data_IF_765529575120
#
_entry.id   IF_765529575120
#
_cell.length_a   1.000
_cell.length_b   1.000
_cell.length_c   1.000
_cell.angle_alpha   90.00
_cell.angle_beta   90.00
_cell.angle_gamma   90.00
#
_symmetry.space_group_name_H-M   'P 1'
#
loop_
_entity.id
_entity.type
_entity.pdbx_description
1 polymer ?
#
# COMPACT_ATOMS: atom_id res chain seq x y z
N UNK A 1 4.58 3.29 8.34
CA UNK A 1 3.99 2.85 10.02
C UNK A 1 2.60 1.84 9.34
N UNK A 2 1.97 1.02 10.25
CA UNK A 2 1.18 0.33 10.38
C UNK A 2 -0.20 0.81 10.51
N UNK A 3 -1.61 0.98 9.46
CA UNK A 3 -2.73 1.50 10.29
C UNK A 3 -3.53 0.81 10.30
N UNK A 4 -4.41 0.71 10.96
CA UNK A 4 -5.63 -0.10 11.41
C UNK A 4 -6.73 0.15 10.95
N UNK A 5 -7.35 1.36 10.84
CA UNK A 5 -8.37 2.07 10.35
C UNK A 5 -8.04 2.81 9.01
N UNK A 6 -8.17 1.37 8.10
CA UNK A 6 -7.53 1.19 6.51
C UNK A 6 -8.44 1.96 5.50
N UNK A 7 -9.91 1.69 5.98
CA UNK A 7 -10.98 2.81 4.98
C UNK A 7 -10.41 4.42 4.76
N UNK A 8 -9.68 4.73 5.60
CA UNK A 8 -9.03 6.34 5.36
C UNK A 8 -8.23 6.31 4.10
N UNK A 9 -7.49 5.28 4.06
CA UNK A 9 -6.63 4.93 2.69
C UNK A 9 -6.93 4.36 1.34
N UNK A 10 -8.24 3.84 1.47
CA UNK A 10 -8.93 3.46 0.16
C UNK A 10 -9.12 4.49 -0.78
N UNK A 11 -8.88 5.83 -0.90
CA UNK A 11 -9.54 7.18 -1.90
C UNK A 11 -8.03 6.74 -2.38
N UNK A 12 -6.75 6.46 -1.59
CA UNK A 12 -5.79 6.59 -2.65
C UNK A 12 -5.57 5.31 -3.48
N UNK A 13 -5.91 4.44 -3.23
CA UNK A 13 -5.80 3.52 -4.56
C UNK A 13 -6.72 3.73 -5.93
N UNK A 14 -7.80 5.09 -5.89
CA UNK A 14 -8.97 5.65 -6.25
C UNK A 14 -9.73 3.79 -7.19
N UNK A 15 -9.98 3.84 -8.23
CA UNK A 15 -10.39 2.83 -9.25
C UNK A 15 -9.84 1.48 -9.20
N UNK A 16 -8.15 1.34 -8.32
CA UNK A 16 -7.37 0.25 -8.73
C UNK A 16 -8.23 -0.86 -8.46
N UNK A 17 -8.68 -1.93 -9.63
CA UNK A 17 -8.77 -2.81 -9.44
C UNK A 17 -8.54 -4.24 -9.03
N UNK A 18 -7.54 -4.49 -8.20
CA UNK A 18 -6.74 -5.51 -8.19
C UNK A 18 -7.18 -6.09 -6.22
N UNK A 19 -7.77 -7.28 -6.64
CA UNK A 19 -8.66 -7.86 -5.33
C UNK A 19 -7.52 -7.93 -4.15
N UNK A 20 -6.50 -7.65 -4.03
CA UNK A 20 -4.99 -8.61 -3.08
C UNK A 20 -5.43 -6.59 -2.55
N UNK A 21 -5.01 -5.60 -3.23
CA UNK A 21 -5.66 -3.98 -2.48
C UNK A 21 -6.81 -4.26 -1.41
N UNK A 22 -7.93 -5.04 -2.31
CA UNK A 22 -9.43 -4.95 -1.31
C UNK A 22 -9.19 -5.99 0.03
N UNK A 23 -8.25 -6.80 -0.07
CA UNK A 23 -8.26 -7.93 0.84
C UNK A 23 -7.31 -7.56 2.11
N UNK A 24 -6.18 -6.26 1.69
CA UNK A 24 -5.60 -5.10 2.30
C UNK A 24 -6.55 -4.78 3.51
N UNK A 25 -6.92 -3.59 2.60
CA UNK A 25 -8.47 -2.86 3.36
C UNK A 25 -9.74 -2.96 3.88
N UNK A 26 -9.63 -4.24 3.65
CA UNK A 26 -10.49 -5.08 4.36
C UNK A 26 -10.09 -5.60 5.90
N UNK A 27 -8.38 -5.73 5.79
CA UNK A 27 -8.31 -6.55 7.09
C UNK A 27 -7.89 -7.81 7.15
N UNK A 28 -8.68 -8.04 6.20
CA UNK A 28 -8.71 -9.71 5.98
C UNK A 28 -7.48 -10.44 6.17
N UNK A 29 -6.40 -10.27 5.08
CA UNK A 29 -5.28 -10.42 4.75
C UNK A 29 -4.30 -9.14 4.12
N UNK A 30 -2.62 -9.10 4.70
CA UNK A 30 -1.94 -8.72 4.32
C UNK A 30 -1.94 -7.31 5.19
N UNK A 31 -1.74 -6.20 5.07
CA UNK A 31 -1.33 -4.95 5.98
C UNK A 31 -1.57 -3.70 5.08
N UNK A 32 -1.59 -2.39 5.51
CA UNK A 32 -1.47 -1.26 4.78
C UNK A 32 -0.83 -0.37 5.61
N UNK A 33 0.83 -0.20 5.16
CA UNK A 33 1.84 0.79 5.61
C UNK A 33 1.43 2.11 4.77
N UNK A 34 1.52 3.23 5.70
CA UNK A 34 1.23 4.78 5.47
C UNK A 34 2.26 5.41 5.41
N UNK A 35 2.61 6.69 4.95
CA UNK A 35 3.52 7.36 5.56
C UNK A 35 3.39 7.85 6.85
N UNK A 36 2.04 9.04 7.13
CA UNK A 36 1.62 9.06 8.12
C UNK A 36 -0.04 9.01 9.01
N UNK A 37 -0.35 8.76 10.33
CA UNK A 37 -1.44 8.39 10.67
C UNK A 37 -2.72 9.04 10.76
N UNK A 38 -2.02 10.54 10.85
CA UNK A 38 -3.29 11.25 10.90
C UNK A 38 -3.98 11.82 9.27
N UNK A 39 -2.42 12.23 8.54
CA UNK A 39 -2.73 12.71 6.98
C UNK A 39 -1.77 11.53 6.12
N UNK A 40 -2.40 10.53 5.94
CA UNK A 40 -1.91 9.75 4.66
C UNK A 40 -1.82 10.31 3.51
N UNK A 41 -0.54 10.31 3.01
CA UNK A 41 -0.48 10.82 1.39
C UNK A 41 0.11 9.75 0.89
N UNK A 42 0.77 8.62 1.38
CA UNK A 42 1.58 7.41 0.34
C UNK A 42 0.89 6.50 1.29
N UNK A 43 0.29 4.90 0.39
CA UNK A 43 -0.04 4.35 0.79
C UNK A 43 1.22 2.58 0.60
N UNK A 44 1.50 1.60 0.89
CA UNK A 44 1.85 0.70 1.05
C UNK A 44 0.31 -0.21 0.97
N UNK A 45 -0.06 -1.14 0.61
CA UNK A 45 -0.82 -2.19 0.67
C UNK A 45 0.29 -3.60 0.26
N UNK A 46 0.69 -4.51 1.42
CA UNK A 46 1.51 -5.57 1.61
C UNK A 46 0.57 -6.81 1.69
N UNK A 47 0.60 -7.97 0.59
CA UNK A 47 -0.02 -9.00 1.14
C UNK A 47 0.96 -10.10 0.39
N UNK A 48 1.36 -11.10 1.42
CA UNK A 48 2.14 -12.12 1.59
C UNK A 48 2.98 -12.43 2.56
N UNK A 49 3.67 -13.51 2.77
CA UNK A 49 4.51 -13.98 4.39
C UNK A 49 6.27 -14.01 3.95
N UNK A 50 5.95 -14.95 2.68
CA UNK A 50 7.24 -15.42 1.88
C UNK A 50 8.05 -14.47 0.86
N UNK A 51 7.13 -14.57 -0.29
CA UNK A 51 6.93 -13.85 -1.80
C UNK A 51 5.44 -12.69 -1.45
N UNK A 52 5.82 -11.44 -1.44
CA UNK A 52 4.82 -10.85 -1.32
C UNK A 52 4.58 -9.51 -2.64
N UNK A 53 3.54 -9.34 -2.38
CA UNK A 53 3.09 -7.94 -3.28
C UNK A 53 3.37 -6.56 -2.66
N UNK A 54 3.54 -5.75 -2.97
CA UNK A 54 3.85 -4.51 -2.58
C UNK A 54 2.50 -3.42 -3.43
N UNK A 55 1.69 -3.29 -3.27
CA UNK A 55 0.93 -2.08 -4.38
C UNK A 55 1.30 -0.49 -3.30
N UNK A 56 1.76 0.22 -4.38
CA UNK A 56 2.25 1.72 -3.80
C UNK A 56 1.44 2.42 -4.58
N UNK A 57 0.74 3.51 -3.57
CA UNK A 57 -0.75 4.18 -4.08
C UNK A 57 -0.54 5.74 -3.20
N UNK A 58 -0.65 7.08 -4.20
CA UNK A 58 -0.29 8.17 -3.62
C UNK A 58 0.77 8.61 -4.38
N UNK A 59 1.29 9.59 -3.24
CA UNK A 59 2.75 10.39 -3.38
C UNK A 59 3.84 9.47 -3.33
N UNK A 60 5.15 9.39 -3.78
CA UNK A 60 6.26 8.72 -3.68
C UNK A 60 6.69 8.85 -2.67
N UNK A 61 6.87 7.86 -1.40
CA UNK A 61 7.32 8.10 -0.60
C UNK A 61 8.69 7.05 0.24
N UNK A 62 9.64 7.29 -0.16
CA UNK A 62 11.16 6.86 0.00
C UNK A 62 10.77 5.58 1.49
N UNK A 63 10.19 6.31 2.19
CA UNK A 63 10.18 5.12 3.37
C UNK A 63 8.98 3.93 3.30
N UNK A 64 8.10 3.99 2.52
CA UNK A 64 7.38 2.57 2.52
C UNK A 64 8.28 1.69 1.17
N UNK A 65 9.03 2.45 0.72
CA UNK A 65 10.20 1.59 -0.20
C UNK A 65 10.94 1.12 0.53
N UNK A 66 11.76 1.80 1.80
CA UNK A 66 12.85 1.41 2.28
C UNK A 66 12.31 -0.04 3.24
N UNK A 67 11.09 0.09 3.80
CA UNK A 67 10.66 -0.86 4.43
C UNK A 67 10.34 -2.39 3.54
N UNK A 68 10.24 -2.24 2.46
CA UNK A 68 10.11 -3.06 1.44
C UNK A 68 11.88 -3.72 1.17
N UNK A 69 12.81 -2.96 1.68
CA UNK A 69 14.29 -3.60 1.26
C UNK A 69 15.14 -4.71 1.99
N UNK A 70 14.93 -5.67 0.72
CA UNK A 70 15.70 -6.54 1.41
C UNK A 70 14.39 -8.06 1.45
N UNK A 71 13.35 -7.82 1.21
CA UNK A 71 12.20 -8.23 1.42
C UNK A 71 12.20 -8.89 0.05
N UNK A 72 11.89 -10.15 -0.21
CA UNK A 72 11.31 -11.22 -2.04
C UNK A 72 9.91 -10.43 -2.07
N UNK A 73 9.92 -9.66 -2.57
CA UNK A 73 8.79 -8.44 -2.85
C UNK A 73 8.66 -7.80 -4.19
N UNK A 74 7.60 -8.25 -4.90
CA UNK A 74 7.15 -7.34 -6.26
C UNK A 74 6.47 -5.80 -5.78
N UNK A 75 6.29 -5.12 -6.26
CA UNK A 75 6.85 -3.59 -6.07
C UNK A 75 5.43 -3.19 -7.19
N UNK A 76 4.49 -3.21 -7.09
CA UNK A 76 3.64 -2.52 -8.05
C UNK A 76 3.45 -0.71 -7.66
N UNK A 77 3.47 -0.43 -8.85
CA UNK A 77 3.08 1.08 -8.55
C UNK A 77 1.84 1.62 -9.00
N UNK A 78 1.43 2.62 -8.39
CA UNK A 78 -0.26 3.09 -8.93
C UNK A 78 0.19 3.90 -9.97
N UNK A 79 -0.27 3.63 -11.51
CA UNK A 79 -0.55 4.48 -12.90
C UNK A 79 -1.17 5.70 -12.39
N UNK A 80 -0.52 6.71 -11.43
CA UNK A 80 -1.12 8.18 -11.15
C UNK A 80 0.07 9.21 -11.69
N UNK A 81 0.87 8.88 -12.34
CA UNK A 81 1.71 9.67 -12.60
C UNK A 81 1.82 10.58 -13.91
N UNK A 82 0.33 10.57 -15.11
CA UNK A 82 0.58 10.71 -15.88
C UNK A 82 -0.66 11.57 -16.20
N UNK A 83 -0.72 12.69 -15.65
CA UNK A 83 -1.86 13.37 -15.92
C UNK A 83 -1.42 14.97 -15.61
#
# INVERSE_FOLDING_TARGET
>A
MRLNETEKVAYLFADWPETMIWSCLQGIMGEILVDDLEVPKSVLARIGRRSSFGFLAGEPCLDLIEVCRGEDIILVLQQCWLV
#
